data_IF_886644674067
#
_entry.id   IF_886644674067
#
_cell.length_a   1.000
_cell.length_b   1.000
_cell.length_c   1.000
_cell.angle_alpha   90.00
_cell.angle_beta   90.00
_cell.angle_gamma   90.00
#
_symmetry.space_group_name_H-M   'P 1'
#
loop_
_entity.id
_entity.type
_entity.pdbx_description
1 polymer ?
#
# COMPACT_ATOMS: atom_id res chain seq x y z
N UNK A 1 -13.76 -3.38 13.96
CA UNK A 1 -13.56 -1.63 13.11
C UNK A 1 -13.47 -2.10 11.60
N UNK A 2 -14.49 -2.00 10.64
CA UNK A 2 -14.16 -2.55 9.67
C UNK A 2 -13.26 -0.87 8.78
N UNK A 3 -12.60 -1.21 7.25
CA UNK A 3 -12.02 -0.35 6.79
C UNK A 3 -12.42 -0.73 5.72
N UNK A 4 -12.30 0.72 4.37
CA UNK A 4 -12.01 1.90 4.24
C UNK A 4 -12.62 2.76 5.53
N UNK A 5 -12.71 4.16 5.72
CA UNK A 5 -13.08 4.68 6.52
C UNK A 5 -12.70 6.40 5.68
N UNK A 6 -13.45 7.51 6.00
CA UNK A 6 -13.19 8.87 5.91
C UNK A 6 -12.00 9.29 6.79
N UNK A 7 -11.34 10.07 6.69
CA UNK A 7 -10.11 10.62 7.72
C UNK A 7 -10.32 11.88 7.14
N UNK A 8 -11.47 12.59 8.46
CA UNK A 8 -12.06 13.60 8.69
C UNK A 8 -11.09 14.55 9.50
N UNK A 9 -10.63 15.91 8.85
CA UNK A 9 -9.34 16.37 9.35
C UNK A 9 -9.43 17.11 10.54
N UNK A 10 -11.24 17.27 11.03
CA UNK A 10 -11.81 17.58 12.52
C UNK A 10 -11.70 16.84 13.06
N UNK A 11 -11.70 16.07 13.13
CA UNK A 11 -11.68 14.59 14.36
C UNK A 11 -10.46 13.75 14.64
N UNK A 12 -9.02 14.21 14.11
CA UNK A 12 -8.02 13.51 14.17
C UNK A 12 -7.32 14.36 15.16
N UNK A 13 -6.84 13.31 16.47
CA UNK A 13 -5.90 13.54 17.13
C UNK A 13 -4.07 14.03 16.63
N UNK A 14 -3.72 15.12 16.55
CA UNK A 14 -2.61 15.33 16.59
C UNK A 14 -1.19 14.45 17.35
N UNK A 15 -0.90 13.34 17.18
CA UNK A 15 0.27 12.84 17.63
C UNK A 15 1.55 12.77 17.60
N UNK A 16 2.25 13.54 18.01
CA UNK A 16 3.97 13.73 17.69
C UNK A 16 4.72 12.56 17.72
N UNK A 17 4.54 12.14 19.15
CA UNK A 17 5.04 10.69 19.61
C UNK A 17 5.51 9.76 18.46
N UNK A 18 4.82 9.49 17.47
CA UNK A 18 4.30 8.10 16.55
C UNK A 18 5.69 8.62 15.93
N UNK A 19 6.77 9.20 15.70
CA UNK A 19 7.18 10.01 14.55
C UNK A 19 6.83 9.66 13.52
N UNK A 20 7.86 9.51 12.55
CA UNK A 20 7.96 8.82 11.29
C UNK A 20 7.70 7.65 11.28
N UNK A 21 6.93 6.69 9.68
CA UNK A 21 7.64 5.92 9.67
C UNK A 21 8.61 4.63 9.56
N UNK A 22 8.97 4.47 10.41
CA UNK A 22 10.73 3.71 9.75
C UNK A 22 10.66 2.70 9.14
N UNK A 23 11.68 2.88 7.95
CA UNK A 23 11.32 1.84 6.74
C UNK A 23 12.38 1.31 6.61
N UNK A 24 13.03 -0.38 6.27
CA UNK A 24 13.97 -0.52 6.71
C UNK A 24 14.06 -1.57 5.25
N UNK A 25 13.37 -1.07 3.85
CA UNK A 25 13.00 -1.89 2.48
C UNK A 25 14.39 -1.71 1.83
N UNK A 26 14.75 -3.14 1.32
CA UNK A 26 15.72 -3.58 0.66
C UNK A 26 15.04 -4.23 -1.08
N UNK A 27 15.77 -3.81 -2.19
CA UNK A 27 15.64 -4.47 -3.45
C UNK A 27 15.55 -6.17 -2.86
N UNK A 28 14.87 -6.72 -3.77
CA UNK A 28 14.28 -8.35 -3.99
C UNK A 28 13.52 -8.41 -5.42
N UNK A 29 13.96 -9.78 -5.30
CA UNK A 29 12.88 -10.19 -6.72
C UNK A 29 11.73 -9.91 -6.31
N UNK A 30 11.03 -9.69 -7.41
CA UNK A 30 9.24 -9.55 -7.55
C UNK A 30 8.63 -10.28 -8.80
N UNK A 31 7.37 -10.44 -7.90
CA UNK A 31 6.32 -11.23 -8.94
C UNK A 31 5.02 -10.04 -9.04
N UNK A 32 4.45 -10.06 -10.13
CA UNK A 32 3.40 -9.12 -10.25
C UNK A 32 2.47 -10.42 -11.21
N UNK A 33 1.22 -9.86 -10.70
CA UNK A 33 0.19 -11.01 -10.38
C UNK A 33 -0.90 -9.98 -10.92
N UNK A 34 -2.05 -10.32 -12.23
CA UNK A 34 -3.55 -9.72 -12.54
C UNK A 34 -4.45 -11.07 -11.17
N UNK A 35 -4.85 -10.16 -10.41
CA UNK A 35 -5.81 -11.46 -9.75
C UNK A 35 -7.41 -11.02 -10.12
N UNK A 36 -7.82 -10.32 -11.01
CA UNK A 36 -8.90 -10.52 -12.15
C UNK A 36 -10.17 -10.01 -11.53
N UNK A 37 -10.36 -10.21 -10.45
CA UNK A 37 -11.85 -10.88 -9.65
C UNK A 37 -11.97 -9.73 -8.62
N UNK A 38 -11.17 -9.77 -7.79
CA UNK A 38 -11.01 -8.79 -7.12
C UNK A 38 -11.07 -7.06 -6.52
N UNK A 39 -11.16 -6.34 -5.45
CA UNK A 39 -10.87 -5.19 -5.49
C UNK A 39 -9.95 -4.70 -5.81
N UNK A 40 -8.75 -5.50 -5.94
CA UNK A 40 -7.14 -5.55 -6.18
C UNK A 40 -7.07 -5.97 -7.53
N UNK A 41 -6.59 -4.95 -8.43
CA UNK A 41 -6.75 -5.22 -9.85
C UNK A 41 -4.93 -6.07 -9.78
N UNK A 42 -4.03 -5.34 -8.96
CA UNK A 42 -2.62 -5.61 -9.35
C UNK A 42 -1.52 -6.02 -7.68
N UNK A 43 -1.17 -7.03 -8.30
CA UNK A 43 -0.81 -7.47 -6.59
C UNK A 43 1.07 -7.88 -7.35
N UNK A 44 1.89 -7.03 -6.42
CA UNK A 44 3.47 -7.40 -6.65
C UNK A 44 3.33 -7.71 -5.31
N UNK A 45 4.24 -8.94 -5.41
CA UNK A 45 4.73 -9.81 -3.99
C UNK A 45 6.48 -10.04 -4.22
N UNK A 46 7.05 -9.91 -3.09
CA UNK A 46 8.23 -9.87 -3.40
C UNK A 46 8.61 -11.49 -2.49
N UNK A 47 9.98 -12.04 -3.07
CA UNK A 47 10.36 -13.20 -3.02
C UNK A 47 11.27 -12.79 -2.19
N UNK A 48 11.73 -13.97 -1.32
CA UNK A 48 13.05 -13.91 0.13
C UNK A 48 12.92 -12.56 0.62
N UNK A 49 11.92 -11.61 0.69
CA UNK A 49 11.29 -10.45 1.51
C UNK A 49 12.01 -9.28 1.16
N UNK A 50 11.02 -8.53 1.19
CA UNK A 50 11.85 -7.28 1.01
C UNK A 50 12.24 -5.93 1.98
N UNK A 51 12.61 -6.61 3.00
CA UNK A 51 12.63 -5.45 4.36
C UNK A 51 11.21 -5.57 5.15
N UNK A 52 10.94 -4.35 5.96
CA UNK A 52 10.31 -4.30 6.81
C UNK A 52 10.16 -3.05 7.42
N UNK A 53 9.61 -2.70 8.09
CA UNK A 53 8.74 -1.25 9.26
C UNK A 53 8.69 -1.75 10.61
N UNK A 54 8.75 -0.69 11.13
CA UNK A 54 8.66 -0.44 12.55
C UNK A 54 7.79 0.06 13.03
N UNK A 55 7.00 -0.63 14.01
CA UNK A 55 5.88 0.45 14.89
C UNK A 55 5.80 -0.30 15.94
N UNK A 56 6.05 0.83 16.96
CA UNK A 56 5.70 0.71 18.37
C UNK A 56 6.95 -0.78 19.03
N UNK A 57 7.82 -0.42 18.31
CA UNK A 57 8.96 -1.00 18.56
C UNK A 57 8.99 -2.39 18.23
N UNK A 58 8.06 -3.01 17.38
CA UNK A 58 7.89 -4.49 16.70
C UNK A 58 7.80 -4.09 15.06
N UNK A 59 8.60 -5.14 14.73
CA UNK A 59 9.02 -5.29 13.30
C UNK A 59 8.02 -6.24 12.28
N UNK A 60 7.80 -5.40 11.14
CA UNK A 60 6.69 -5.85 10.29
C UNK A 60 7.06 -5.98 9.35
N UNK A 61 7.31 -7.51 8.64
CA UNK A 61 7.66 -7.39 6.99
C UNK A 61 6.93 -7.12 6.02
N UNK A 62 7.60 -6.52 4.84
CA UNK A 62 7.17 -6.14 3.64
C UNK A 62 6.83 -7.80 2.97
N UNK A 63 5.21 -7.77 2.70
CA UNK A 63 4.72 -8.99 1.94
C UNK A 63 4.32 -9.09 0.73
N UNK A 64 3.74 -8.33 0.84
CA UNK A 64 3.00 -7.54 -0.84
C UNK A 64 2.53 -6.02 -0.71
N UNK A 65 2.59 -5.97 -2.36
CA UNK A 65 1.81 -4.57 -2.03
C UNK A 65 0.80 -4.78 -3.74
N UNK A 66 -0.42 -3.99 -3.85
CA UNK A 66 -1.43 -3.82 -4.23
C UNK A 66 -2.21 -2.78 -4.57
N UNK A 67 -2.57 -2.85 -5.44
CA UNK A 67 -3.62 -1.18 -5.77
C UNK A 67 -4.86 -1.47 -6.19
N UNK A 68 -5.26 -0.88 -5.82
CA UNK A 68 -6.88 -0.15 -5.94
C UNK A 68 -7.66 1.00 -6.74
N UNK A 69 -8.69 0.87 -7.57
CA UNK A 69 -9.16 1.95 -8.17
C UNK A 69 -10.60 2.15 -8.77
N UNK A 70 -10.98 2.42 -8.23
CA UNK A 70 -10.46 3.66 -6.85
C UNK A 70 -10.24 3.78 -5.91
N UNK A 71 -9.22 4.95 -4.98
CA UNK A 71 -9.37 4.63 -3.64
C UNK A 71 -10.20 4.14 -3.51
N UNK A 72 -9.85 3.53 -2.02
CA UNK A 72 -10.92 2.69 -0.87
C UNK A 72 -11.01 4.11 0.58
N UNK A 73 -10.45 4.45 0.90
CA UNK A 73 -10.20 5.39 1.66
C UNK A 73 -10.51 7.10 1.12
N UNK A 74 -11.10 7.71 2.18
CA UNK A 74 -10.77 9.18 1.51
C UNK A 74 -10.20 9.99 2.76
N UNK A 75 -10.48 11.65 1.80
CA UNK A 75 -9.90 12.60 2.93
C UNK A 75 -10.86 13.16 2.99
N UNK A 76 -11.41 13.94 4.13
CA UNK A 76 -12.55 15.00 4.32
C UNK A 76 -13.44 14.84 3.20
N UNK A 77 -14.22 13.91 3.19
CA UNK A 77 -14.93 13.01 1.69
C UNK A 77 -14.64 13.16 0.64
N UNK A 78 -13.09 13.47 0.37
CA UNK A 78 -12.78 13.39 -0.98
C UNK A 78 -12.44 12.08 -1.14
N UNK A 79 -12.69 11.56 -2.51
CA UNK A 79 -11.82 9.89 -2.94
C UNK A 79 -11.28 10.61 -4.27
N UNK A 80 -9.95 9.35 -4.44
CA UNK A 80 -8.81 9.86 -5.39
C UNK A 80 -8.51 8.87 -6.30
N UNK A 81 -8.26 8.90 -7.82
CA UNK A 81 -8.12 8.21 -8.17
C UNK A 81 -7.51 6.61 -7.95
N UNK A 82 -6.68 6.35 -7.53
CA UNK A 82 -6.00 5.18 -7.25
C UNK A 82 -5.49 5.43 -5.89
N UNK A 83 -5.40 3.42 -5.14
CA UNK A 83 -4.86 3.93 -3.71
C UNK A 83 -3.63 2.61 -3.42
N UNK A 84 -2.56 2.30 -3.05
CA UNK A 84 -1.62 1.45 -3.45
C UNK A 84 -1.58 1.02 -1.45
N UNK A 85 -1.97 -0.08 -1.42
CA UNK A 85 -1.44 -0.90 -0.04
C UNK A 85 -0.47 -1.48 -0.07
N UNK A 86 0.84 -0.96 1.03
CA UNK A 86 1.50 -2.09 1.18
C UNK A 86 1.32 -2.77 2.20
N UNK A 87 1.39 -4.00 2.24
CA UNK A 87 0.79 -5.02 3.35
C UNK A 87 1.89 -5.86 4.11
N UNK A 88 1.81 -5.40 5.95
CA UNK A 88 3.23 -5.88 6.32
C UNK A 88 2.71 -6.97 7.11
N UNK A 89 3.31 -7.80 7.80
CA UNK A 89 3.08 -8.70 8.71
C UNK A 89 4.35 -8.77 9.63
N UNK A 90 3.83 -8.94 11.36
CA UNK A 90 5.26 -9.29 12.25
C UNK A 90 5.39 -11.42 12.49
N UNK A 91 5.85 -11.74 12.81
CA UNK A 91 6.18 -13.13 13.35
C UNK A 91 5.03 -13.34 13.86
N UNK A 92 4.17 -12.27 14.93
CA UNK A 92 2.88 -13.11 15.50
C UNK A 92 1.80 -12.91 14.75
N UNK A 93 1.78 -12.49 13.26
CA UNK A 93 0.72 -12.17 12.60
C UNK A 93 0.04 -11.24 12.96
N UNK A 94 0.48 -10.28 13.00
CA UNK A 94 -0.43 -8.95 13.55
C UNK A 94 -0.28 -8.09 12.23
N UNK A 95 -0.81 -7.65 11.25
CA UNK A 95 -0.90 -7.23 10.02
C UNK A 95 -0.82 -4.75 10.65
N UNK A 96 0.10 -4.80 9.97
CA UNK A 96 0.20 -3.36 9.34
C UNK A 96 0.16 -3.22 7.89
N UNK A 97 -0.75 -1.91 7.99
CA UNK A 97 -0.86 -1.34 6.03
C UNK A 97 -0.39 -0.18 6.33
N UNK A 98 0.21 0.02 5.17
CA UNK A 98 0.29 1.89 4.30
C UNK A 98 0.17 1.73 3.33
N UNK A 99 -1.32 2.70 3.18
CA UNK A 99 -2.35 3.41 2.29
C UNK A 99 -1.43 4.27 1.49
N UNK A 100 -1.19 4.47 0.62
CA UNK A 100 -0.72 5.76 -0.31
C UNK A 100 -1.79 6.30 -1.35
N UNK A 101 -2.45 7.47 -1.51
CA UNK A 101 -3.23 7.70 -2.75
C UNK A 101 -3.08 8.14 -3.60
N UNK A 102 -3.34 8.39 -4.66
CA UNK A 102 -3.10 8.89 -5.96
C UNK A 102 -3.96 9.52 -7.07
N UNK A 103 -3.57 10.76 -7.50
CA UNK A 103 -4.30 11.47 -7.82
C UNK A 103 -4.02 12.22 -9.60
N UNK A 104 -5.05 12.48 -10.50
CA UNK A 104 -3.85 12.34 -11.94
C UNK A 104 -3.40 13.85 -11.73
N UNK A 105 -2.23 13.25 -12.74
CA UNK A 105 -1.22 14.42 -12.86
C UNK A 105 -0.21 13.86 -13.22
N UNK A 106 0.99 13.94 -12.98
CA UNK A 106 2.04 13.35 -13.43
C UNK A 106 2.58 11.83 -13.28
N UNK A 107 3.25 11.33 -14.39
CA UNK A 107 3.86 10.50 -14.56
C UNK A 107 4.52 9.99 -13.04
N UNK A 108 3.77 8.78 -12.29
CA UNK A 108 5.04 7.83 -11.03
C UNK A 108 5.47 7.60 -11.97
N UNK A 109 7.21 7.70 -11.56
CA UNK A 109 7.94 7.16 -12.14
C UNK A 109 8.30 5.31 -11.47
N UNK A 110 7.67 4.92 -10.15
CA UNK A 110 7.56 3.26 -10.05
C UNK A 110 6.78 2.82 -10.96
N UNK A 111 5.58 3.29 -11.26
CA UNK A 111 4.22 2.93 -12.15
C UNK A 111 4.68 2.66 -13.85
N UNK A 112 5.60 3.94 -13.87
CA UNK A 112 6.12 3.57 -15.56
C UNK A 112 7.01 2.62 -15.32
N UNK A 113 8.04 2.24 -14.04
CA UNK A 113 8.92 1.62 -14.60
C UNK A 113 8.48 0.00 -14.80
N UNK A 114 7.26 -0.40 -14.15
CA UNK A 114 6.28 -1.47 -14.07
C UNK A 114 5.52 -1.39 -15.05
N UNK A 115 5.50 -0.74 -15.99
CA UNK A 115 3.96 -0.44 -16.89
C UNK A 115 4.30 -1.57 -17.99
N UNK A 116 5.84 -1.88 -18.69
CA UNK A 116 4.92 -2.83 -19.86
C UNK A 116 4.84 -4.11 -18.66
N UNK A 117 5.35 -5.04 -17.93
CA UNK A 117 4.87 -5.85 -16.85
C UNK A 117 2.97 -5.71 -16.50
N UNK A 118 2.66 -4.72 -16.38
CA UNK A 118 1.17 -4.44 -15.80
C UNK A 118 0.34 -4.50 -17.51
N UNK A 119 0.54 -4.17 -18.72
CA UNK A 119 0.35 -4.48 -19.88
C UNK A 119 0.11 -6.18 -20.25
N UNK A 120 1.24 -6.57 -19.83
CA UNK A 120 1.43 -7.74 -19.97
C UNK A 120 0.46 -8.93 -19.53
N UNK A 121 -0.05 -8.52 -18.03
CA UNK A 121 -0.63 -9.43 -17.23
C UNK A 121 -2.22 -8.61 -17.40
N UNK A 122 -2.42 -7.80 -18.01
CA UNK A 122 -3.85 -6.45 -18.50
C UNK A 122 -4.63 -7.19 -19.13
N UNK A 123 -4.31 -8.10 -20.04
CA UNK A 123 -4.60 -9.18 -20.79
C UNK A 123 -5.30 -10.70 -20.47
N UNK A 124 -4.74 -10.73 -19.23
CA UNK A 124 -4.68 -12.18 -19.08
C UNK A 124 -5.33 -12.47 -17.76
N UNK A 125 -6.11 -13.03 -17.28
CA UNK A 125 -6.06 -13.20 -15.98
C UNK A 125 -6.02 -14.21 -14.97
N UNK A 126 -5.56 -13.84 -13.60
CA UNK A 126 -4.93 -14.89 -13.25
C UNK A 126 -3.05 -15.48 -13.59
N UNK A 127 -2.54 -14.50 -14.77
CA UNK A 127 -1.42 -14.62 -14.75
C UNK A 127 -0.28 -13.97 -14.07
N UNK A 128 0.47 -14.71 -13.37
CA UNK A 128 2.04 -14.15 -13.02
C UNK A 128 2.59 -14.13 -13.83
N UNK A 129 3.55 -12.53 -13.87
CA UNK A 129 5.02 -12.46 -14.10
C UNK A 129 6.11 -12.22 -13.71
N UNK A 130 7.19 -12.42 -14.11
CA UNK A 130 8.33 -12.00 -12.79
C UNK A 130 9.19 -10.66 -13.21
N UNK A 131 9.13 -9.53 -12.51
CA UNK A 131 9.53 -8.64 -12.83
C UNK A 131 10.59 -8.14 -12.36
N UNK A 132 11.35 -9.82 -11.84
CA UNK A 132 12.95 -9.04 -11.65
C UNK A 132 13.11 -8.51 -10.28
N UNK A 133 14.26 -7.70 -10.00
CA UNK A 133 14.73 -7.33 -9.10
C UNK A 133 13.91 -5.15 -8.76
N UNK A 134 13.13 -5.83 -7.58
CA UNK A 134 12.10 -4.45 -7.20
C UNK A 134 12.72 -3.94 -5.99
N UNK A 135 12.66 -2.18 -5.89
CA UNK A 135 13.28 -2.05 -4.70
C UNK A 135 12.11 -1.00 -4.14
N UNK A 136 11.35 -1.27 -3.39
CA UNK A 136 10.16 -1.03 -2.73
C UNK A 136 10.35 0.30 -2.31
N UNK A 137 11.45 1.06 -1.53
CA UNK A 137 11.98 2.20 -1.49
C UNK A 137 11.57 3.48 -2.46
N UNK A 138 11.46 2.71 -4.02
CA UNK A 138 10.95 3.38 -5.19
C UNK A 138 9.89 3.94 -5.03
N UNK A 139 8.02 3.35 -4.35
CA UNK A 139 7.10 3.58 -3.96
C UNK A 139 7.16 5.03 -2.83
N UNK A 140 6.86 5.82 -3.62
CA UNK A 140 7.01 7.22 -3.23
C UNK A 140 6.12 7.60 -1.86
N UNK A 141 6.37 7.24 -0.68
CA UNK A 141 5.75 7.81 0.61
C UNK A 141 6.28 9.56 0.66
N UNK A 142 5.70 9.83 -0.28
CA UNK A 142 6.25 11.91 -0.41
C UNK A 142 6.08 12.28 1.01
N UNK A 143 5.79 11.69 2.11
CA UNK A 143 5.12 12.76 3.62
C UNK A 143 5.51 11.93 4.66
N UNK A 144 6.35 12.62 6.02
CA UNK A 144 6.41 12.24 7.31
C UNK A 144 5.00 12.03 7.86
N UNK A 145 4.30 12.89 7.38
CA UNK A 145 2.73 12.70 8.12
C UNK A 145 1.68 11.62 7.12
N UNK A 146 1.00 11.08 8.49
CA UNK A 146 -0.04 10.17 7.56
C UNK A 146 -0.92 9.93 9.12
N UNK A 147 -2.39 9.54 8.66
CA UNK A 147 -3.40 9.22 9.79
C UNK A 147 -2.80 7.78 10.07
N UNK A 148 -3.59 7.54 11.09
CA UNK A 148 -2.90 6.03 11.92
C UNK A 148 -4.36 5.59 12.40
N UNK A 149 -5.19 4.46 12.17
CA UNK A 149 -6.42 4.07 12.93
C UNK A 149 -6.14 2.27 12.96
N UNK A 150 -7.17 1.86 13.44
CA UNK A 150 -6.85 0.36 13.75
C UNK A 150 -8.07 0.04 12.93
N UNK A 151 -7.84 -1.16 12.22
CA UNK A 151 -9.26 -1.26 11.21
C UNK A 151 -9.40 -2.45 11.11
N UNK A 152 -9.84 -2.84 9.52
CA UNK A 152 -9.50 -4.30 9.03
C UNK A 152 -8.95 -4.49 7.78
N UNK A 153 -8.92 -5.72 7.05
CA UNK A 153 -8.92 -5.74 5.69
C UNK A 153 -9.63 -5.50 5.02
N UNK A 154 -9.65 -4.56 3.83
CA UNK A 154 -10.55 -4.02 2.81
C UNK A 154 -11.31 -5.25 2.17
N UNK A 155 -10.50 -6.69 1.96
CA UNK A 155 -11.27 -7.92 1.16
C UNK A 155 -11.58 -9.18 2.21
N UNK A 156 -12.57 -9.81 1.83
CA UNK A 156 -12.57 -10.72 2.51
C UNK A 156 -11.79 -12.11 2.62
N UNK A 157 -11.67 -11.94 4.34
CA UNK A 157 -12.85 -12.52 5.18
C UNK A 157 -12.81 -11.52 6.11
N UNK A 158 -12.13 -9.89 5.53
CA UNK A 158 -12.35 -8.62 6.41
C UNK A 158 -11.56 -8.90 7.88
N UNK A 159 -10.64 -9.50 7.53
CA UNK A 159 -9.87 -9.73 9.85
C UNK A 159 -9.39 -8.18 9.76
N UNK A 160 -10.35 -8.34 11.23
CA UNK A 160 -10.20 -7.00 12.09
C UNK A 160 -8.91 -6.50 12.61
N UNK A 161 -8.47 -5.98 13.41
CA UNK A 161 -7.20 -5.57 14.38
C UNK A 161 -5.65 -5.48 13.11
N UNK A 162 -6.50 -5.03 12.09
CA UNK A 162 -5.11 -4.42 10.72
C UNK A 162 -4.82 -2.77 11.86
N UNK A 163 -3.57 -2.73 11.83
CA UNK A 163 -2.92 -1.02 11.88
C UNK A 163 -2.68 -0.76 10.24
N UNK A 164 -3.27 0.57 10.34
CA UNK A 164 -3.72 1.42 9.40
C UNK A 164 -2.86 2.29 9.00
N UNK A 165 -1.68 2.75 8.16
CA UNK A 165 -1.09 4.36 7.88
C UNK A 165 -1.49 4.70 6.96
N UNK A 166 -2.22 5.97 6.61
CA UNK A 166 -2.87 6.12 5.48
C UNK A 166 -1.54 7.39 4.98
N UNK A 167 -0.99 7.81 4.42
CA UNK A 167 0.29 8.34 4.36
C UNK A 167 -0.74 9.84 3.43
N UNK A 168 -0.78 11.30 4.23
CA UNK A 168 -1.36 12.17 4.16
C UNK A 168 -1.20 13.47 2.39
N UNK A 169 0.06 13.03 2.45
CA UNK A 169 0.60 13.28 0.75
C UNK A 169 0.22 12.66 -0.34
N UNK A 170 -0.73 12.79 -1.34
CA UNK A 170 -1.19 12.40 -1.75
C UNK A 170 -0.02 12.12 -3.62
N UNK A 171 -0.14 11.61 -4.14
CA UNK A 171 1.27 11.18 -5.07
C UNK A 171 0.43 11.35 -6.73
N UNK A 172 1.09 11.70 -7.85
CA UNK A 172 0.86 11.84 -8.98
C UNK A 172 0.97 10.63 -9.99
N UNK A 173 -0.56 10.19 -10.66
CA UNK A 173 -0.49 9.27 -11.54
C UNK A 173 -0.93 9.46 -12.84
N UNK A 174 -0.19 9.79 -13.87
CA UNK A 174 -0.94 9.75 -15.33
C UNK A 174 -1.29 8.24 -15.84
#
# INVERSE_FOLDING_TARGET
>A
MQSPIDMLDERVDVVSHLGRLNRSYKAANATLMNRGHDMMRMQMKWEGGAGSIRVNGTEYTLEQCHWHTPSEHTINGKKYAMEAHMVHESADGKIVVVGILYTIGRPDSFLQSIQHHLEDVAGTKEDETTVGVVDPRNIKIGSRKYYRYIGSLTIPPCTENVTWSIVKKVITLR
#
